data_IF_160935116121
#
_entry.id   IF_160935116121
#
_cell.length_a   1.000
_cell.length_b   1.000
_cell.length_c   1.000
_cell.angle_alpha   90.00
_cell.angle_beta   90.00
_cell.angle_gamma   90.00
#
_symmetry.space_group_name_H-M   'P 1'
#
loop_
_entity.id
_entity.type
_entity.pdbx_description
1 polymer ?
#
# COMPACT_ATOMS: atom_id res chain seq x y z
N UNK A 1 -20.33 11.49 -30.87
CA UNK A 1 -20.70 10.64 -31.43
C UNK A 1 -20.66 10.63 -33.38
N UNK A 2 -20.35 9.38 -33.13
CA UNK A 2 -20.87 8.09 -33.27
C UNK A 2 -19.62 7.23 -32.84
N UNK A 3 -20.28 5.91 -32.33
CA UNK A 3 -19.14 5.18 -31.61
C UNK A 3 -19.07 4.27 -32.90
N UNK A 4 -18.07 3.75 -33.16
CA UNK A 4 -17.79 2.56 -33.89
C UNK A 4 -18.06 1.21 -33.02
N UNK A 5 -19.46 0.66 -33.11
CA UNK A 5 -19.36 -0.81 -32.71
C UNK A 5 -18.89 -1.75 -33.26
N UNK A 6 -17.95 -2.35 -32.00
CA UNK A 6 -16.82 -3.31 -32.03
C UNK A 6 -17.92 -4.30 -33.17
N UNK A 7 -17.94 -4.88 -34.05
CA UNK A 7 -18.60 -6.11 -34.99
C UNK A 7 -18.16 -7.20 -34.20
N UNK A 8 -18.89 -7.81 -33.24
CA UNK A 8 -19.05 -9.17 -32.79
C UNK A 8 -18.89 -10.20 -34.26
N UNK A 9 -17.48 -10.23 -34.47
CA UNK A 9 -17.24 -11.29 -35.77
C UNK A 9 -17.63 -13.02 -35.12
N UNK A 10 -18.64 -13.16 -35.45
CA UNK A 10 -19.01 -14.53 -35.44
C UNK A 10 -18.25 -15.24 -36.59
N UNK A 11 -17.25 -15.99 -35.89
CA UNK A 11 -16.27 -16.54 -37.19
C UNK A 11 -17.46 -17.65 -37.26
N UNK A 12 -18.01 -18.13 -39.00
CA UNK A 12 -17.97 -19.72 -39.35
C UNK A 12 -16.90 -20.87 -39.25
N UNK A 13 -17.83 -22.06 -38.83
CA UNK A 13 -16.92 -22.98 -38.70
C UNK A 13 -15.93 -23.24 -40.09
N UNK A 14 -15.86 -22.26 -41.01
CA UNK A 14 -14.90 -22.83 -42.33
C UNK A 14 -14.16 -21.82 -42.16
N UNK A 15 -14.74 -20.68 -41.92
CA UNK A 15 -13.49 -19.79 -41.64
C UNK A 15 -12.63 -19.71 -40.65
N UNK A 16 -12.96 -20.20 -39.33
CA UNK A 16 -12.35 -21.00 -38.52
C UNK A 16 -11.18 -21.86 -38.63
N UNK A 17 -11.36 -23.15 -39.51
CA UNK A 17 -10.88 -23.90 -39.95
C UNK A 17 -9.80 -23.39 -41.38
N UNK A 18 -10.11 -22.41 -41.41
CA UNK A 18 -9.24 -21.53 -42.94
C UNK A 18 -8.17 -20.54 -42.13
N UNK A 19 -8.83 -20.24 -40.91
CA UNK A 19 -7.63 -19.33 -40.21
C UNK A 19 -6.41 -20.45 -39.59
N UNK A 20 -6.97 -21.41 -38.98
CA UNK A 20 -6.34 -22.36 -38.74
C UNK A 20 -5.04 -22.94 -39.74
N UNK A 21 -5.55 -23.27 -40.98
CA UNK A 21 -4.59 -23.64 -41.53
C UNK A 21 -3.85 -22.38 -42.40
N UNK A 22 -4.26 -21.41 -42.08
CA UNK A 22 -3.30 -20.03 -42.57
C UNK A 22 -2.25 -19.63 -41.19
N UNK A 23 -2.71 -19.77 -40.54
CA UNK A 23 -1.45 -19.49 -38.90
C UNK A 23 -1.12 -20.92 -38.24
N UNK A 24 -1.69 -22.00 -38.16
CA UNK A 24 -0.93 -22.97 -37.83
C UNK A 24 -0.28 -24.19 -38.67
N UNK A 25 -0.11 -23.74 -40.08
CA UNK A 25 0.44 -24.80 -41.02
C UNK A 25 0.27 -26.14 -40.99
N UNK A 26 -0.54 -26.65 -40.39
CA UNK A 26 -0.84 -28.07 -40.32
C UNK A 26 -2.13 -28.52 -39.80
N UNK A 27 -2.89 -29.29 -40.65
CA UNK A 27 -4.08 -29.83 -40.50
C UNK A 27 -4.52 -30.86 -39.49
N UNK A 28 -3.09 -31.53 -38.80
CA UNK A 28 -2.85 -32.63 -37.43
C UNK A 28 -3.20 -32.16 -36.13
N UNK A 29 -2.79 -30.73 -35.48
CA UNK A 29 -3.42 -30.59 -34.09
C UNK A 29 -4.49 -31.03 -34.20
N UNK A 30 -5.82 -30.74 -34.66
CA UNK A 30 -7.23 -30.48 -34.35
C UNK A 30 -8.05 -32.38 -34.75
N UNK A 31 -6.98 -32.69 -35.30
CA UNK A 31 -7.34 -34.88 -35.66
C UNK A 31 -6.22 -34.67 -34.82
N UNK A 32 -5.38 -34.86 -34.36
CA UNK A 32 -4.55 -35.19 -33.23
C UNK A 32 -5.81 -34.79 -32.02
N UNK A 33 -6.05 -33.66 -31.79
CA UNK A 33 -7.01 -33.00 -30.77
C UNK A 33 -8.39 -33.58 -30.22
N UNK A 34 -9.27 -34.61 -31.22
CA UNK A 34 -10.23 -34.82 -31.58
C UNK A 34 -10.69 -35.87 -31.81
N UNK A 35 -9.05 -36.83 -31.28
CA UNK A 35 -8.56 -38.50 -31.61
C UNK A 35 -8.39 -38.85 -30.19
N UNK A 36 -7.76 -37.94 -29.37
CA UNK A 36 -6.55 -37.99 -28.03
C UNK A 36 -7.55 -37.29 -26.73
N UNK A 37 -8.34 -36.02 -27.05
CA UNK A 37 -9.04 -35.69 -26.28
C UNK A 37 -9.95 -36.12 -25.81
N UNK A 38 -10.53 -36.11 -24.39
CA UNK A 38 -12.39 -36.61 -24.23
C UNK A 38 -13.39 -35.39 -24.50
N UNK A 39 -13.25 -34.32 -24.85
CA UNK A 39 -14.02 -33.11 -25.60
C UNK A 39 -13.76 -32.45 -26.69
N UNK A 40 -14.70 -32.67 -27.92
CA UNK A 40 -14.19 -31.30 -28.82
C UNK A 40 -14.25 -29.80 -28.60
N UNK A 41 -13.23 -29.22 -28.67
CA UNK A 41 -13.83 -27.57 -28.08
C UNK A 41 -15.36 -27.00 -29.24
N UNK A 42 -16.35 -26.80 -28.30
CA UNK A 42 -16.97 -25.92 -29.34
C UNK A 42 -16.77 -24.89 -29.90
N UNK A 43 -17.61 -24.07 -31.04
CA UNK A 43 -17.04 -23.06 -31.32
C UNK A 43 -17.67 -21.50 -30.07
N UNK A 44 -18.69 -22.23 -29.51
CA UNK A 44 -18.16 -21.33 -28.36
C UNK A 44 -17.18 -20.73 -27.79
N UNK A 45 -16.29 -22.31 -27.10
CA UNK A 45 -15.23 -21.93 -26.29
C UNK A 45 -14.00 -21.52 -26.92
N UNK A 46 -13.62 -22.00 -28.52
CA UNK A 46 -13.08 -21.22 -29.14
C UNK A 46 -13.31 -19.67 -29.06
N UNK A 47 -14.63 -18.84 -30.03
CA UNK A 47 -14.50 -17.83 -29.75
C UNK A 47 -14.24 -16.94 -28.47
N UNK A 48 -14.65 -17.88 -27.40
CA UNK A 48 -14.11 -17.37 -25.87
C UNK A 48 -12.88 -17.36 -25.67
N UNK A 49 -12.29 -18.19 -26.46
CA UNK A 49 -10.80 -18.28 -26.42
C UNK A 49 -9.92 -17.05 -27.16
N UNK A 50 -10.25 -16.91 -28.63
CA UNK A 50 -10.19 -16.06 -29.29
C UNK A 50 -10.53 -14.74 -29.33
N UNK A 51 -11.59 -14.48 -28.26
CA UNK A 51 -11.64 -13.33 -27.56
C UNK A 51 -10.44 -12.68 -26.72
N UNK A 52 -9.81 -13.52 -25.60
CA UNK A 52 -9.43 -13.30 -24.41
C UNK A 52 -10.21 -13.48 -23.55
N UNK A 53 -11.39 -13.73 -23.49
CA UNK A 53 -12.88 -13.90 -22.44
C UNK A 53 -12.20 -15.71 -21.40
N UNK A 54 -12.39 -16.32 -22.23
CA UNK A 54 -11.86 -17.22 -21.29
C UNK A 54 -10.34 -17.12 -20.26
N UNK A 55 -9.28 -16.12 -21.24
CA UNK A 55 -8.53 -15.84 -20.11
C UNK A 55 -8.99 -14.97 -19.13
N UNK A 56 -9.41 -14.54 -19.55
CA UNK A 56 -10.34 -13.59 -18.01
C UNK A 56 -10.72 -13.89 -17.08
N UNK A 57 -11.84 -15.00 -17.74
CA UNK A 57 -12.67 -15.91 -16.51
C UNK A 57 -11.49 -16.30 -15.69
N UNK A 58 -10.82 -17.23 -16.47
CA UNK A 58 -9.86 -18.74 -15.70
C UNK A 58 -9.17 -17.62 -14.47
N UNK A 59 -8.55 -16.15 -15.12
CA UNK A 59 -8.31 -15.35 -14.13
C UNK A 59 -8.88 -14.64 -13.13
N UNK A 60 -10.12 -14.34 -13.24
CA UNK A 60 -11.17 -14.10 -12.08
C UNK A 60 -11.48 -15.57 -11.29
N UNK A 61 -11.33 -16.62 -11.61
CA UNK A 61 -11.40 -17.88 -10.63
C UNK A 61 -10.22 -18.23 -9.59
N UNK A 62 -9.03 -17.98 -10.31
CA UNK A 62 -7.78 -18.19 -9.89
C UNK A 62 -7.50 -17.14 -8.68
N UNK A 63 -7.89 -15.96 -9.18
CA UNK A 63 -7.68 -14.96 -8.28
C UNK A 63 -8.74 -14.90 -7.01
N UNK A 64 -9.93 -15.42 -7.51
CA UNK A 64 -10.94 -15.55 -5.92
C UNK A 64 -10.65 -16.85 -5.16
N UNK A 65 -10.13 -17.85 -5.90
CA UNK A 65 -9.78 -18.89 -4.78
C UNK A 65 -8.68 -18.45 -4.08
N UNK A 66 -7.59 -17.59 -4.36
CA UNK A 66 -6.38 -16.86 -3.84
C UNK A 66 -6.96 -16.49 -2.49
N UNK A 67 -8.08 -15.22 -3.29
CA UNK A 67 -8.68 -14.26 -1.79
C UNK A 67 -9.28 -15.12 -0.78
N UNK A 68 -9.95 -15.80 -1.13
CA UNK A 68 -10.93 -16.64 -0.05
C UNK A 68 -10.09 -17.61 0.83
N UNK A 69 -8.63 -17.91 0.17
CA UNK A 69 -7.81 -18.94 1.25
C UNK A 69 -7.08 -17.91 2.20
N UNK A 70 -6.69 -16.77 2.12
CA UNK A 70 -6.20 -16.08 3.21
C UNK A 70 -7.75 -15.42 3.78
N UNK A 71 -8.82 -15.55 3.62
CA UNK A 71 -9.97 -15.18 4.55
C UNK A 71 -10.14 -16.15 5.68
N UNK A 72 -9.68 -17.31 4.86
CA UNK A 72 -9.87 -18.79 6.00
C UNK A 72 -9.16 -18.67 6.72
N UNK A 73 -7.92 -18.25 6.44
CA UNK A 73 -6.26 -18.75 7.15
C UNK A 73 -6.52 -17.42 8.61
N UNK A 74 -7.28 -16.63 8.56
CA UNK A 74 -7.78 -15.51 9.32
C UNK A 74 -8.97 -15.96 10.17
N UNK A 75 -10.00 -16.89 9.63
CA UNK A 75 -10.96 -17.75 10.57
C UNK A 75 -12.43 -16.40 10.29
N UNK A 76 -12.45 -15.79 8.57
CA UNK A 76 -13.47 -15.27 8.39
C UNK A 76 -13.80 -16.64 7.13
N UNK A 77 -15.39 -16.98 7.39
CA UNK A 77 -16.30 -17.73 7.24
C UNK A 77 -16.93 -17.49 5.65
N UNK A 78 -15.90 -18.39 4.76
CA UNK A 78 -15.91 -18.12 3.05
C UNK A 78 -16.78 -19.29 2.49
N UNK A 79 -17.52 -20.27 3.40
CA UNK A 79 -18.16 -21.75 3.09
C UNK A 79 -19.03 -20.81 1.67
N UNK A 80 -19.62 -20.17 1.49
CA UNK A 80 -20.94 -19.72 0.57
C UNK A 80 -19.76 -19.65 -0.70
N UNK A 81 -19.06 -18.72 -0.96
CA UNK A 81 -17.98 -18.18 -1.75
C UNK A 81 -17.31 -19.37 -2.27
N UNK A 82 -16.75 -20.34 -1.31
CA UNK A 82 -15.80 -22.11 -2.32
C UNK A 82 -16.87 -22.21 -2.86
N UNK A 83 -18.19 -22.51 -2.70
CA UNK A 83 -19.29 -23.35 -3.17
C UNK A 83 -19.62 -22.83 -4.67
N UNK A 84 -19.32 -21.48 -4.52
CA UNK A 84 -19.67 -20.60 -5.82
C UNK A 84 -18.81 -20.38 -6.46
N UNK A 85 -17.74 -20.38 -6.07
CA UNK A 85 -15.95 -20.63 -7.33
C UNK A 85 -15.86 -22.22 -7.84
N UNK A 86 -16.25 -23.29 -7.16
CA UNK A 86 -16.34 -24.22 -7.30
C UNK A 86 -17.51 -24.56 -8.82
N UNK A 87 -18.73 -24.01 -8.43
CA UNK A 87 -19.78 -23.83 -9.21
C UNK A 87 -18.90 -23.09 -10.89
N UNK A 88 -19.04 -22.03 -10.72
CA UNK A 88 -18.03 -21.13 -11.61
C UNK A 88 -17.39 -22.09 -12.82
N UNK A 89 -16.50 -22.70 -11.35
CA UNK A 89 -15.54 -23.28 -12.46
C UNK A 89 -16.00 -24.47 -13.66
N UNK A 90 -17.04 -25.25 -12.82
CA UNK A 90 -17.78 -26.26 -13.58
C UNK A 90 -18.92 -25.95 -14.72
N UNK A 91 -18.75 -24.40 -14.79
CA UNK A 91 -20.03 -23.77 -15.53
C UNK A 91 -18.45 -23.98 -16.71
N UNK A 92 -17.70 -23.55 -16.56
CA UNK A 92 -16.02 -23.38 -17.41
C UNK A 92 -16.50 -24.94 -17.87
N UNK A 93 -16.13 -25.42 -17.66
CA UNK A 93 -16.23 -26.96 -18.00
C UNK A 93 -17.42 -27.69 -18.75
N UNK A 94 -18.78 -26.66 -18.76
CA UNK A 94 -19.58 -27.08 -18.96
C UNK A 94 -19.51 -26.20 -20.75
N UNK A 95 -19.19 -25.43 -21.23
CA UNK A 95 -19.50 -24.09 -22.24
C UNK A 95 -20.36 -23.22 -21.56
N UNK A 96 -20.51 -23.06 -20.07
CA UNK A 96 -21.09 -21.84 -19.70
C UNK A 96 -20.60 -21.12 -19.17
N UNK A 97 -20.14 -20.70 -20.32
CA UNK A 97 -19.01 -19.15 -19.58
C UNK A 97 -19.36 -17.45 -19.36
N UNK A 98 -20.95 -17.32 -19.59
CA UNK A 98 -21.63 -16.48 -19.31
C UNK A 98 -22.19 -16.50 -17.98
N UNK A 99 -22.61 -17.36 -17.45
CA UNK A 99 -23.16 -17.57 -15.95
C UNK A 99 -21.88 -18.24 -15.25
N UNK A 100 -20.61 -18.72 -15.83
CA UNK A 100 -19.54 -18.96 -15.33
C UNK A 100 -19.01 -17.39 -14.84
N UNK A 101 -19.10 -16.12 -15.94
CA UNK A 101 -18.51 -14.98 -15.38
C UNK A 101 -19.35 -13.82 -14.96
N UNK A 102 -20.46 -14.31 -14.63
CA UNK A 102 -21.78 -13.70 -13.72
C UNK A 102 -21.23 -14.48 -12.23
N UNK A 103 -21.74 -15.37 -11.88
CA UNK A 103 -21.16 -15.72 -10.56
C UNK A 103 -19.80 -15.53 -10.00
N UNK A 104 -19.03 -16.04 -10.84
CA UNK A 104 -17.28 -15.66 -10.09
C UNK A 104 -17.12 -13.93 -10.00
N UNK A 105 -18.01 -13.42 -10.61
CA UNK A 105 -17.76 -11.95 -10.90
C UNK A 105 -18.77 -11.41 -9.44
N UNK A 106 -19.70 -12.09 -8.99
CA UNK A 106 -20.50 -11.70 -7.67
C UNK A 106 -19.44 -12.28 -6.78
N UNK A 107 -19.28 -12.97 -6.96
CA UNK A 107 -18.36 -13.62 -6.06
C UNK A 107 -17.11 -12.94 -5.16
N UNK A 108 -16.81 -12.25 -6.36
CA UNK A 108 -15.36 -11.15 -6.10
C UNK A 108 -15.63 -9.53 -5.01
N UNK A 109 -17.50 -9.61 -5.88
CA UNK A 109 -17.86 -8.39 -4.85
C UNK A 109 -18.36 -8.88 -3.26
N UNK A 110 -18.80 -9.80 -2.89
CA UNK A 110 -18.78 -10.50 -1.63
C UNK A 110 -17.33 -10.52 -1.14
N UNK A 111 -16.79 -11.11 -1.99
CA UNK A 111 -15.04 -10.98 -1.22
C UNK A 111 -14.63 -10.30 -0.97
N UNK A 112 -14.57 -8.76 -1.67
CA UNK A 112 -14.27 -7.35 -1.59
C UNK A 112 -15.05 -7.04 -0.47
N UNK A 113 -16.26 -7.25 -0.46
CA UNK A 113 -17.13 -6.24 0.95
C UNK A 113 -16.42 -6.90 2.12
N UNK A 114 -16.09 -8.11 2.09
CA UNK A 114 -15.45 -9.05 3.49
C UNK A 114 -13.98 -8.20 3.68
N UNK A 115 -13.17 -7.98 2.46
CA UNK A 115 -11.94 -7.60 2.88
C UNK A 115 -12.08 -6.06 3.25
N UNK A 116 -12.92 -5.45 2.97
CA UNK A 116 -13.53 -3.83 3.62
C UNK A 116 -14.34 -3.90 5.25
N UNK A 117 -14.24 -4.93 5.76
CA UNK A 117 -15.41 -5.10 6.95
C UNK A 117 -14.42 -4.20 7.82
N UNK A 118 -14.90 -2.94 8.67
CA UNK A 118 -14.21 -2.98 10.26
C UNK A 118 -15.76 -2.99 11.14
N UNK A 119 -15.38 -3.68 11.89
CA UNK A 119 -15.98 -3.89 12.65
C UNK A 119 -16.45 -3.02 13.94
N UNK A 120 -15.24 -2.49 14.07
CA UNK A 120 -15.39 -1.25 15.40
C UNK A 120 -15.50 -0.29 14.78
N UNK A 121 -15.53 0.49 13.72
CA UNK A 121 -15.23 1.25 13.09
C UNK A 121 -14.17 2.70 13.26
N UNK A 122 -12.93 1.93 13.64
CA UNK A 122 -11.55 2.84 13.75
C UNK A 122 -10.86 3.16 12.73
N UNK A 123 -11.17 2.35 11.18
CA UNK A 123 -11.01 2.60 10.10
C UNK A 123 -10.24 1.48 9.48
N UNK A 124 -9.83 0.46 10.60
CA UNK A 124 -8.64 -0.73 10.00
C UNK A 124 -10.17 -1.52 9.67
N UNK A 125 -9.44 -2.02 8.26
CA UNK A 125 -10.27 -3.70 7.74
C UNK A 125 -10.15 -4.90 9.23
N UNK A 126 -11.28 -5.79 9.41
CA UNK A 126 -10.84 -6.55 10.71
C UNK A 126 -10.11 -7.07 9.91
N UNK A 127 -9.63 -7.84 8.75
CA UNK A 127 -8.58 -9.17 7.97
C UNK A 127 -7.21 -8.10 8.56
N UNK A 128 -7.12 -6.77 8.19
CA UNK A 128 -5.29 -6.48 8.69
C UNK A 128 -5.35 -6.52 10.50
N UNK A 129 -6.32 -5.96 11.05
CA UNK A 129 -6.20 -6.31 12.24
C UNK A 129 -5.59 -7.83 13.20
N UNK A 130 -6.41 -8.81 12.63
CA UNK A 130 -5.79 -9.90 13.02
C UNK A 130 -4.49 -10.20 12.40
N UNK A 131 -4.19 -10.07 11.36
CA UNK A 131 -2.69 -9.98 11.03
C UNK A 131 -1.73 -9.19 11.85
N UNK A 132 -1.91 -8.18 12.14
CA UNK A 132 -1.36 -7.65 12.65
C UNK A 132 -1.00 -7.89 14.08
N UNK A 133 -2.38 -8.45 15.11
CA UNK A 133 -2.58 -8.90 16.41
C UNK A 133 -3.73 -8.09 17.15
N UNK A 134 -4.07 -7.01 16.13
CA UNK A 134 -5.13 -6.07 17.30
C UNK A 134 -6.25 -6.59 16.94
N UNK A 135 -7.47 -6.41 17.71
CA UNK A 135 -8.76 -6.94 17.82
C UNK A 135 -10.23 -6.35 17.03
N UNK A 136 -10.08 -6.84 15.97
CA UNK A 136 -11.68 -6.10 15.20
C UNK A 136 -12.64 -5.86 15.70
N UNK A 137 -12.97 -5.63 16.64
CA UNK A 137 -14.44 -5.28 17.84
C UNK A 137 -13.90 -4.29 19.07
N UNK A 138 -12.62 -3.68 18.97
CA UNK A 138 -11.91 -2.63 19.80
C UNK A 138 -10.86 -1.82 18.97
N UNK A 139 -11.68 -0.38 19.20
CA UNK A 139 -10.72 0.72 18.73
C UNK A 139 -9.49 0.85 19.14
N UNK A 140 -9.18 0.52 20.15
CA UNK A 140 -8.06 0.54 21.10
C UNK A 140 -7.74 -1.01 21.78
N UNK A 141 -6.73 -1.78 20.89
CA UNK A 141 -7.01 -2.97 21.71
C UNK A 141 -6.39 -3.31 22.61
N UNK A 142 -5.24 -2.68 22.77
CA UNK A 142 -4.44 -2.46 24.29
C UNK A 142 -4.58 -1.62 25.87
N UNK A 143 -6.01 -0.77 24.90
CA UNK A 143 -6.40 0.00 25.76
C UNK A 143 -5.62 1.11 26.59
N UNK A 144 -4.58 1.15 25.88
CA UNK A 144 -3.28 2.46 25.98
C UNK A 144 -4.12 4.18 25.93
N UNK A 145 -5.10 4.14 25.56
CA UNK A 145 -5.56 5.78 24.99
C UNK A 145 -5.10 6.19 23.50
N UNK A 146 -4.47 5.02 23.00
CA UNK A 146 -3.93 4.95 21.39
C UNK A 146 -4.53 4.49 20.65
N UNK A 147 -5.51 4.65 19.57
CA UNK A 147 -6.07 4.30 18.93
C UNK A 147 -5.68 2.86 17.68
N UNK A 148 -6.34 1.25 17.38
CA UNK A 148 -4.78 0.43 16.77
C UNK A 148 -5.03 1.50 15.53
N UNK A 149 -5.82 1.97 14.67
CA UNK A 149 -5.32 2.39 13.44
C UNK A 149 -4.24 3.76 13.91
N UNK A 150 -3.91 4.10 14.37
CA UNK A 150 -3.03 4.87 14.66
C UNK A 150 -1.51 4.35 15.03
N UNK A 151 -1.92 2.73 16.22
CA UNK A 151 -0.50 2.25 16.47
C UNK A 151 -0.53 1.48 15.24
N UNK A 152 -0.86 0.90 14.47
CA UNK A 152 -1.11 0.42 13.02
C UNK A 152 -0.23 1.51 11.86
N UNK A 153 -0.71 2.34 11.40
CA UNK A 153 -0.74 3.84 11.05
C UNK A 153 -1.40 2.53 9.49
N UNK A 154 -2.92 2.33 9.87
CA UNK A 154 -3.97 1.56 8.96
C UNK A 154 -5.15 2.42 8.94
N UNK A 155 -6.00 2.52 7.48
CA UNK A 155 -6.92 3.21 7.26
C UNK A 155 -8.11 2.15 5.99
N UNK A 156 -9.33 2.52 6.05
CA UNK A 156 -10.14 1.48 5.32
C UNK A 156 -10.12 1.38 3.70
N UNK A 157 -8.79 1.50 3.62
CA UNK A 157 -8.70 1.46 1.78
C UNK A 157 -8.60 0.02 1.72
N UNK A 158 -8.33 -0.92 2.31
CA UNK A 158 -8.19 -2.58 2.35
C UNK A 158 -6.65 -2.66 2.40
N UNK A 159 -5.47 -1.77 2.11
CA UNK A 159 -4.11 -1.69 2.32
C UNK A 159 -3.87 -2.07 3.40
N UNK A 160 -2.64 -2.97 3.77
CA UNK A 160 -1.75 -4.01 4.63
C UNK A 160 -1.34 -2.69 5.67
N UNK A 161 -1.03 -1.34 4.83
CA UNK A 161 -0.21 0.06 5.43
C UNK A 161 -0.94 1.01 4.81
N UNK A 162 -1.68 2.04 6.08
CA UNK A 162 -2.31 3.25 5.60
C UNK A 162 -1.08 4.06 5.74
N UNK A 163 -0.80 5.24 4.25
CA UNK A 163 0.25 5.55 4.64
C UNK A 163 0.56 7.10 5.19
N UNK A 164 0.14 6.69 6.75
CA UNK A 164 0.31 7.54 7.51
C UNK A 164 2.10 7.66 7.99
N UNK A 165 2.54 6.80 6.86
CA UNK A 165 4.06 7.05 7.14
C UNK A 165 4.80 8.00 6.05
N UNK A 166 5.54 8.91 6.26
CA UNK A 166 5.75 9.75 5.16
C UNK A 166 6.46 9.24 3.69
N UNK A 167 5.70 8.92 2.91
CA UNK A 167 5.81 8.64 1.57
C UNK A 167 6.00 9.56 0.54
N UNK A 168 6.39 8.95 -0.63
CA UNK A 168 6.19 9.68 -1.98
C UNK A 168 5.73 8.96 -3.18
N UNK A 169 4.32 9.95 -3.68
CA UNK A 169 3.83 9.44 -4.29
C UNK A 169 4.28 10.13 -5.56
N UNK A 170 3.70 9.51 -6.70
CA UNK A 170 3.81 9.67 -8.27
C UNK A 170 2.57 9.26 -8.85
N UNK A 171 2.30 10.23 -9.45
CA UNK A 171 0.61 9.67 -10.59
C UNK A 171 1.18 10.30 -11.90
N UNK A 172 0.38 10.12 -12.75
CA UNK A 172 0.16 10.22 -14.16
C UNK A 172 -0.12 9.77 -15.31
N UNK A 173 0.01 8.18 -15.27
CA UNK A 173 -0.23 7.27 -16.05
C UNK A 173 -1.42 6.74 -16.30
N UNK A 174 -1.58 6.12 -17.77
CA UNK A 174 -2.90 5.70 -18.20
C UNK A 174 -3.46 4.71 -16.76
N UNK A 175 -2.86 3.53 -17.30
CA UNK A 175 -3.45 2.32 -16.58
C UNK A 175 -2.37 1.83 -14.78
N UNK A 176 -1.73 2.61 -14.46
CA UNK A 176 -1.19 2.95 -13.01
C UNK A 176 -1.70 4.37 -12.90
N UNK A 177 -2.55 4.62 -11.75
CA UNK A 177 -3.32 5.80 -11.36
C UNK A 177 -1.85 6.24 -10.47
N UNK A 178 -1.72 5.89 -9.11
CA UNK A 178 -0.94 6.36 -8.27
C UNK A 178 0.17 5.27 -7.99
N UNK A 179 1.40 5.79 -7.55
CA UNK A 179 1.91 4.95 -6.63
C UNK A 179 2.98 5.27 -5.41
N UNK A 180 3.14 5.09 -4.80
CA UNK A 180 3.20 5.40 -3.01
C UNK A 180 4.61 4.38 -2.84
N UNK A 181 5.65 5.13 -2.33
CA UNK A 181 6.86 4.20 -1.40
C UNK A 181 7.06 5.08 -0.23
N UNK A 182 7.39 4.18 0.33
CA UNK A 182 7.97 4.65 2.08
C UNK A 182 9.17 4.06 1.90
N UNK A 183 10.28 3.68 3.03
CA UNK A 183 11.56 3.02 3.50
C UNK A 183 11.28 2.63 5.15
N UNK A 184 10.58 1.43 5.42
CA UNK A 184 10.96 1.41 6.96
C UNK A 184 11.63 0.23 7.43
N UNK A 185 12.75 0.03 8.25
CA UNK A 185 13.27 -0.46 9.29
C UNK A 185 13.95 -1.53 7.95
N UNK A 186 14.61 -0.59 6.98
CA UNK A 186 15.27 -1.25 6.00
C UNK A 186 14.47 -2.06 4.89
N UNK A 187 13.12 -1.88 4.78
CA UNK A 187 12.96 -2.54 3.98
C UNK A 187 11.35 -1.04 3.10
N UNK A 188 11.50 -1.42 1.89
CA UNK A 188 11.13 -0.21 0.55
C UNK A 188 9.37 -0.97 0.67
N UNK A 189 8.84 -0.37 1.07
CA UNK A 189 7.07 -0.42 0.69
C UNK A 189 6.53 0.48 -0.50
N UNK A 190 5.91 -0.36 -1.13
CA UNK A 190 5.53 -0.19 -2.80
C UNK A 190 4.14 -0.21 -2.52
N UNK A 191 3.18 0.88 -2.83
CA UNK A 191 1.92 0.54 -3.32
C UNK A 191 1.41 1.01 -4.42
N UNK A 192 0.65 0.33 -5.55
CA UNK A 192 0.49 0.44 -6.68
C UNK A 192 -1.25 0.41 -7.09
N UNK A 193 -1.21 1.59 -7.26
CA UNK A 193 -3.05 2.16 -7.65
C UNK A 193 -3.38 1.52 -9.51
N UNK A 194 -3.78 0.56 -9.96
CA UNK A 194 -4.02 0.59 -11.38
C UNK A 194 -5.46 1.04 -11.39
N UNK A 195 -5.58 1.63 -12.95
CA UNK A 195 -6.85 1.83 -13.45
C UNK A 195 -7.72 1.35 -13.46
N UNK A 196 -8.04 -0.21 -13.09
CA UNK A 196 -8.78 -1.22 -13.03
C UNK A 196 -8.30 -2.56 -12.42
N UNK A 197 -9.52 -3.20 -11.99
CA UNK A 197 -8.30 -4.63 -11.25
C UNK A 197 -7.49 -5.33 -12.20
N UNK A 198 -6.57 -5.32 -10.92
CA UNK A 198 -5.51 -6.75 -11.54
C UNK A 198 -5.42 -7.54 -12.82
N UNK A 199 -6.30 -8.24 -12.40
CA UNK A 199 -6.86 -9.73 -13.26
C UNK A 199 -7.33 -9.28 -14.38
N UNK A 200 -7.47 -7.91 -14.82
CA UNK A 200 -8.13 -7.20 -16.11
C UNK A 200 -7.15 -6.86 -17.02
N UNK A 201 -5.95 -6.88 -16.41
CA UNK A 201 -4.64 -7.20 -17.55
C UNK A 201 -3.83 -8.13 -17.73
N UNK A 202 -4.61 -8.51 -19.00
CA UNK A 202 -4.57 -9.76 -19.63
C UNK A 202 -3.63 -8.98 -20.57
N UNK A 203 -2.41 -10.36 -21.09
CA UNK A 203 -1.04 -9.58 -22.24
C UNK A 203 -0.10 -9.11 -21.39
N UNK A 204 -0.05 -8.07 -20.14
CA UNK A 204 0.61 -6.99 -19.32
C UNK A 204 1.20 -7.78 -18.96
N UNK A 205 2.59 -6.88 -18.44
CA UNK A 205 3.57 -7.51 -17.59
C UNK A 205 3.51 -5.95 -16.44
N UNK A 206 3.89 -5.85 -15.10
CA UNK A 206 4.23 -5.55 -14.68
C UNK A 206 5.37 -6.00 -13.67
N UNK A 207 6.13 -4.80 -14.03
CA UNK A 207 7.52 -4.60 -12.93
C UNK A 207 7.73 -3.95 -12.16
N UNK A 208 8.79 -4.25 -10.52
CA UNK A 208 9.52 -3.01 -9.99
C UNK A 208 10.80 -3.21 -10.17
N UNK A 209 11.43 -1.99 -10.84
CA UNK A 209 12.94 -1.85 -10.78
C UNK A 209 13.60 -1.20 -9.69
N UNK A 210 14.63 -1.66 -9.22
CA UNK A 210 15.33 -0.78 -8.26
C UNK A 210 16.60 -0.97 -8.92
N UNK A 211 17.12 -0.11 -9.68
CA UNK A 211 18.28 0.06 -9.83
C UNK A 211 18.32 -0.75 -11.22
N UNK A 212 18.81 -1.79 -11.39
CA UNK A 212 19.70 -2.84 -11.75
C UNK A 212 18.79 -4.08 -11.70
N UNK A 213 18.08 -4.36 -10.52
CA UNK A 213 17.23 -5.35 -10.05
C UNK A 213 15.73 -5.02 -10.49
N UNK A 214 14.92 -5.97 -11.42
CA UNK A 214 14.03 -6.30 -12.23
C UNK A 214 13.03 -7.10 -10.46
N UNK A 215 12.16 -6.89 -10.29
CA UNK A 215 11.02 -7.70 -9.60
C UNK A 215 9.99 -7.80 -10.44
N UNK A 216 9.23 -8.55 -10.91
CA UNK A 216 8.23 -9.26 -12.00
C UNK A 216 7.16 -9.48 -10.58
N UNK A 217 5.79 -8.15 -10.48
CA UNK A 217 4.80 -8.97 -9.76
C UNK A 217 4.10 -9.50 -10.76
N UNK A 218 3.50 -9.61 -12.05
CA UNK A 218 3.00 -10.14 -13.31
C UNK A 218 3.53 -10.30 -14.13
N UNK A 219 3.32 -11.27 -14.55
CA UNK A 219 3.70 -11.25 -16.83
C UNK A 219 2.08 -11.82 -17.32
N UNK A 220 2.81 -11.85 -18.31
CA UNK A 220 1.45 -12.43 -19.63
C UNK A 220 0.93 -13.86 -19.16
N UNK A 221 1.84 -14.42 -18.70
CA UNK A 221 1.96 -15.76 -18.33
C UNK A 221 1.25 -15.90 -16.65
N UNK A 222 0.93 -15.20 -16.23
CA UNK A 222 0.53 -15.59 -14.70
C UNK A 222 -1.18 -15.61 -14.70
N UNK A 223 -1.04 -16.66 -13.83
CA UNK A 223 -2.24 -16.87 -12.98
C UNK A 223 -2.94 -16.69 -12.07
N UNK A 224 -3.19 -15.59 -11.95
CA UNK A 224 -3.38 -14.90 -10.69
C UNK A 224 -4.23 -15.71 -9.46
N UNK A 225 -2.57 -15.55 -8.35
CA UNK A 225 -2.87 -16.19 -6.96
C UNK A 225 -1.85 -17.01 -6.82
N UNK A 226 -0.77 -17.59 -7.92
CA UNK A 226 -0.09 -17.92 -7.81
C UNK A 226 1.39 -17.55 -8.29
N UNK A 227 1.53 -16.40 -8.51
CA UNK A 227 2.81 -15.26 -9.05
C UNK A 227 3.50 -15.26 -7.81
N UNK A 228 3.33 -15.50 -6.98
CA UNK A 228 3.73 -15.39 -5.35
C UNK A 228 3.71 -16.31 -4.37
N UNK A 229 4.00 -17.84 -5.19
CA UNK A 229 4.05 -18.87 -4.39
C UNK A 229 5.32 -19.78 -4.86
N UNK A 230 5.57 -19.38 -5.91
CA UNK A 230 7.09 -20.14 -6.59
C UNK A 230 8.27 -18.79 -5.77
N UNK A 231 9.63 -19.95 -5.38
CA UNK A 231 10.46 -19.72 -5.55
C UNK A 231 10.97 -19.10 -6.41
N UNK A 232 10.85 -17.95 -7.69
CA UNK A 232 11.93 -17.72 -8.43
C UNK A 232 13.40 -17.36 -7.28
N UNK A 233 14.20 -17.42 -7.82
CA UNK A 233 15.67 -17.40 -7.60
C UNK A 233 15.94 -15.71 -6.52
N UNK A 234 14.64 -15.06 -5.88
CA UNK A 234 14.37 -14.14 -5.30
C UNK A 234 13.14 -13.90 -4.14
N UNK A 235 12.97 -14.76 -3.36
CA UNK A 235 12.03 -15.23 -2.24
C UNK A 235 10.86 -14.97 -2.44
N UNK A 236 9.52 -15.34 -1.72
CA UNK A 236 8.47 -14.96 -1.11
C UNK A 236 7.92 -13.84 -1.66
N UNK A 237 6.63 -14.17 -1.73
CA UNK A 237 5.78 -12.53 -1.11
C UNK A 237 6.48 -12.34 0.63
N UNK A 238 7.24 -11.50 0.20
CA UNK A 238 6.94 -10.82 1.95
C UNK A 238 6.28 -11.13 2.49
N UNK A 239 5.72 -11.26 3.70
CA UNK A 239 4.61 -12.23 4.56
C UNK A 239 3.47 -10.71 4.48
N UNK A 240 3.49 -9.67 4.15
CA UNK A 240 2.59 -8.32 3.59
C UNK A 240 2.60 -8.00 2.35
N UNK A 241 2.92 -8.81 1.29
CA UNK A 241 2.73 -8.36 -0.21
C UNK A 241 1.21 -8.78 -0.32
N UNK A 242 0.36 -8.26 -1.28
CA UNK A 242 -1.24 -8.34 -1.62
C UNK A 242 -1.33 -7.93 -3.03
N UNK A 243 -2.55 -8.47 -3.54
CA UNK A 243 -2.97 -7.78 -4.53
C UNK A 243 -4.57 -8.17 -4.41
N UNK A 244 -5.12 -6.40 -4.03
CA UNK A 244 -6.48 -6.38 -3.74
C UNK A 244 -7.26 -5.51 -4.53
N UNK A 245 -7.58 -6.35 -5.27
CA UNK A 245 -9.13 -5.67 -6.59
C UNK A 245 -7.89 -4.76 -7.77
N UNK A 246 -7.52 -3.47 -7.40
CA UNK A 246 -6.71 -2.77 -8.25
C UNK A 246 -5.97 -1.92 -7.59
N UNK A 247 -5.18 -1.98 -6.03
CA UNK A 247 -4.29 -2.13 -5.38
C UNK A 247 -3.79 -3.52 -5.18
N UNK A 248 -1.83 -3.16 -5.63
CA UNK A 248 -1.01 -4.41 -5.32
C UNK A 248 -0.15 -3.78 -4.57
N UNK A 249 0.22 -4.26 -3.36
CA UNK A 249 1.20 -3.68 -1.80
C UNK A 249 2.57 -5.01 -1.92
N UNK A 250 3.69 -4.24 -2.04
CA UNK A 250 4.86 -5.01 -1.92
C UNK A 250 5.51 -4.53 -1.38
N UNK A 251 6.16 -5.40 -0.06
CA UNK A 251 7.09 -5.13 0.70
C UNK A 251 8.70 -5.76 -0.01
N UNK A 252 9.67 -5.23 -0.15
CA UNK A 252 10.74 -5.35 -0.79
C UNK A 252 12.03 -5.22 0.53
N UNK A 253 12.71 -5.97 1.08
CA UNK A 253 13.74 -5.66 2.03
C UNK A 253 14.57 -4.84 1.41
N UNK A 254 15.16 -4.02 2.19
CA UNK A 254 16.40 -3.53 1.45
C UNK A 254 17.46 -4.54 1.44
N UNK A 255 17.90 -4.89 0.52
CA UNK A 255 19.24 -6.29 0.69
C UNK A 255 20.37 -4.94 0.81
N UNK A 256 21.03 -5.35 2.23
CA UNK A 256 22.01 -5.12 2.88
C UNK A 256 23.33 -5.76 1.53
N UNK A 257 22.80 -6.88 0.79
CA UNK A 257 23.85 -7.22 -0.02
C UNK A 257 23.85 -6.69 -1.11
N UNK A 258 23.43 -6.03 -1.44
CA UNK A 258 23.64 -5.13 -3.12
C UNK A 258 24.47 -4.06 -2.61
N UNK A 259 23.88 -2.94 -1.91
CA UNK A 259 24.65 -2.24 -1.14
C UNK A 259 25.95 -2.10 -1.03
N UNK A 260 26.61 -3.60 -0.53
CA UNK A 260 27.76 -4.22 -0.44
C UNK A 260 28.59 -4.44 -1.52
N UNK A 261 27.56 -4.21 -2.74
CA UNK A 261 28.15 -3.93 -4.07
C UNK A 261 28.61 -2.78 -4.97
N UNK A 262 28.36 -1.75 -3.95
CA UNK A 262 28.29 -0.51 -4.13
C UNK A 262 27.25 -0.19 -5.30
N UNK A 263 25.98 -0.78 -5.33
CA UNK A 263 24.79 -0.46 -6.00
C UNK A 263 24.26 1.06 -5.06
N UNK A 264 23.85 2.54 -5.78
CA UNK A 264 23.34 3.05 -5.07
C UNK A 264 22.03 2.95 -4.92
N UNK A 265 20.96 3.27 -4.23
CA UNK A 265 19.50 4.05 -4.44
C UNK A 265 19.49 4.56 -5.67
N UNK A 266 19.06 4.26 -6.69
CA UNK A 266 18.03 4.49 -8.03
C UNK A 266 16.76 4.53 -7.96
N UNK A 267 16.37 5.45 -8.74
CA UNK A 267 14.79 5.96 -8.65
C UNK A 267 14.29 4.48 -9.13
N UNK A 268 13.02 4.23 -7.99
CA UNK A 268 12.00 3.08 -7.96
C UNK A 268 11.18 3.38 -9.41
N UNK A 269 11.21 2.23 -10.77
CA UNK A 269 10.40 2.20 -11.78
C UNK A 269 9.93 0.90 -11.77
N UNK A 270 8.21 1.68 -11.82
CA UNK A 270 7.06 0.82 -11.93
C UNK A 270 6.88 0.74 -13.45
N UNK A 271 6.78 -0.64 -14.22
CA UNK A 271 6.71 -0.54 -15.57
C UNK A 271 5.85 -1.43 -15.70
N UNK A 272 4.38 -0.93 -16.35
CA UNK A 272 3.20 -1.73 -16.91
C UNK A 272 3.45 -1.51 -18.51
N UNK A 273 3.77 -2.63 -19.04
CA UNK A 273 4.63 -2.91 -20.29
C UNK A 273 5.16 -1.87 -20.77
N UNK A 274 4.48 -0.59 -21.60
CA UNK A 274 5.42 0.62 -22.05
C UNK A 274 4.54 1.56 -21.48
N UNK A 275 4.46 1.18 -20.35
CA UNK A 275 3.99 2.60 -19.30
C UNK A 275 4.57 2.55 -18.22
N UNK A 276 5.47 3.81 -17.50
CA UNK A 276 6.31 3.50 -16.61
C UNK A 276 6.37 4.97 -15.63
N UNK A 277 6.20 4.72 -14.47
CA UNK A 277 6.10 5.66 -13.44
C UNK A 277 7.39 5.61 -12.51
N UNK A 278 8.22 6.95 -12.69
CA UNK A 278 9.21 7.05 -11.82
C UNK A 278 9.00 7.42 -10.03
N UNK A 279 9.60 6.71 -9.43
CA UNK A 279 9.41 7.17 -7.95
C UNK A 279 11.17 7.99 -7.58
N UNK A 280 11.05 8.95 -7.23
CA UNK A 280 12.41 9.74 -7.22
C UNK A 280 12.82 8.75 -5.71
N UNK A 281 14.36 9.33 -4.98
CA UNK A 281 14.70 8.23 -3.93
C UNK A 281 13.57 8.63 -2.35
N UNK A 282 13.23 7.19 -2.65
CA UNK A 282 12.53 7.10 -1.61
C UNK A 282 13.07 7.98 0.11
N UNK A 283 12.93 8.38 0.53
CA UNK A 283 13.24 8.89 1.95
C UNK A 283 13.06 7.52 2.57
N UNK A 284 14.90 7.34 3.40
CA UNK A 284 15.12 6.62 4.51
C UNK A 284 14.43 7.05 5.59
N UNK A 285 13.54 6.48 6.45
CA UNK A 285 12.80 6.68 8.09
C UNK A 285 13.53 6.32 8.58
N UNK A 286 14.38 5.30 8.83
CA UNK A 286 15.86 5.41 9.61
C UNK A 286 15.90 6.43 10.93
N UNK A 287 15.38 6.26 11.98
CA UNK A 287 15.68 7.15 13.23
C UNK A 287 17.01 7.25 13.12
N UNK A 288 18.12 6.93 12.53
CA UNK A 288 19.46 7.40 12.45
C UNK A 288 19.68 8.44 11.90
N UNK A 289 20.92 9.06 12.00
CA UNK A 289 20.86 10.39 12.12
C UNK A 289 20.22 11.55 12.09
N UNK A 290 18.98 11.16 13.27
CA UNK A 290 18.24 12.41 13.30
C UNK A 290 19.16 13.57 14.39
N UNK A 291 18.39 14.46 14.88
CA UNK A 291 19.08 15.73 14.89
C UNK A 291 17.91 16.60 16.01
N UNK A 292 17.69 16.70 17.45
CA UNK A 292 16.71 17.22 18.09
C UNK A 292 16.68 18.61 18.29
N UNK A 293 16.51 19.71 18.15
CA UNK A 293 16.39 20.82 18.64
C UNK A 293 15.13 21.59 19.31
N UNK A 294 15.80 22.09 20.43
CA UNK A 294 14.70 22.97 21.62
C UNK A 294 15.13 24.33 21.62
N UNK A 295 14.11 24.95 22.06
CA UNK A 295 14.37 26.31 22.43
C UNK A 295 15.41 26.60 23.73
N UNK A 296 16.23 27.70 23.32
CA UNK A 296 17.59 27.94 24.40
C UNK A 296 16.66 28.76 25.15
N UNK A 297 16.90 28.50 26.43
CA UNK A 297 16.62 28.72 27.93
C UNK A 297 14.95 28.16 27.99
N UNK A 298 14.61 27.34 27.57
CA UNK A 298 13.35 26.61 27.84
C UNK A 298 12.84 25.70 28.33
N UNK A 299 11.58 25.47 29.01
CA UNK A 299 11.71 23.86 29.86
C UNK A 299 11.20 23.18 28.81
N UNK A 300 11.20 23.15 27.45
CA UNK A 300 11.00 22.45 26.43
C UNK A 300 12.10 21.55 26.14
N UNK A 301 13.39 21.98 26.45
CA UNK A 301 15.09 20.91 26.93
C UNK A 301 14.54 19.71 27.18
N UNK A 302 13.65 20.10 28.04
CA UNK A 302 13.47 18.53 29.30
C UNK A 302 12.76 17.55 28.47
N UNK A 303 11.69 18.10 27.80
CA UNK A 303 10.81 17.25 27.04
C UNK A 303 12.26 16.30 25.74
N UNK A 304 13.00 17.58 25.31
CA UNK A 304 13.84 17.14 24.29
C UNK A 304 14.80 15.70 24.86
N UNK A 305 15.55 15.95 25.56
CA UNK A 305 16.39 15.33 26.52
C UNK A 305 15.56 13.91 26.52
N UNK A 306 13.68 14.00 26.77
CA UNK A 306 13.19 12.35 26.65
C UNK A 306 14.15 11.67 25.44
N UNK A 307 13.57 12.47 24.57
CA UNK A 307 13.79 11.76 23.15
C UNK A 307 15.37 11.63 23.25
N UNK A 308 16.03 12.29 23.08
CA UNK A 308 17.36 12.06 22.93
C UNK A 308 17.52 10.73 24.07
N UNK A 309 17.17 10.94 25.32
CA UNK A 309 17.73 9.32 25.96
C UNK A 309 17.09 8.40 25.09
N UNK A 310 15.42 8.06 24.75
CA UNK A 310 15.13 6.67 24.58
C UNK A 310 15.49 6.85 22.98
N UNK A 311 16.06 7.53 22.52
CA UNK A 311 16.23 6.70 21.30
C UNK A 311 18.07 7.30 20.19
N UNK A 312 18.64 7.58 21.77
CA UNK A 312 20.46 7.68 21.44
C UNK A 312 20.65 8.59 20.63
N UNK A 313 20.39 10.02 20.66
CA UNK A 313 20.66 10.62 19.61
C UNK A 313 21.28 12.32 19.83
N UNK A 314 21.61 12.89 19.33
CA UNK A 314 22.16 14.31 19.45
C UNK A 314 21.00 15.69 19.69
N UNK A 315 21.39 16.03 20.37
CA UNK A 315 20.73 17.12 21.13
C UNK A 315 21.29 18.80 21.38
N UNK A 316 20.57 19.86 20.45
CA UNK A 316 21.21 20.57 20.22
C UNK A 316 19.66 22.22 20.44
N UNK A 317 20.43 23.02 21.29
CA UNK A 317 19.33 24.36 21.00
C UNK A 317 19.18 25.06 19.57
N UNK A 318 18.04 26.02 19.68
CA UNK A 318 17.91 26.81 18.05
C UNK A 318 18.75 27.63 18.23
N UNK A 319 19.97 28.28 18.86
CA UNK A 319 20.56 29.53 18.43
C UNK A 319 21.85 28.37 18.56
N UNK A 320 22.32 27.42 19.00
CA UNK A 320 23.32 26.84 18.86
C UNK A 320 23.98 25.54 17.40
N UNK A 321 22.28 26.19 16.80
CA UNK A 321 21.86 25.32 15.81
C UNK A 321 22.65 25.46 14.21
N UNK A 322 23.89 25.23 14.00
CA UNK A 322 24.36 25.11 12.92
C UNK A 322 23.77 24.70 11.30
N UNK A 323 22.92 24.42 11.42
CA UNK A 323 21.79 23.13 10.06
C UNK A 323 22.55 21.61 10.70
N UNK A 324 21.60 21.36 10.06
CA UNK A 324 21.83 19.76 10.15
C UNK A 324 22.56 18.91 9.80
N UNK A 325 23.45 18.07 10.29
CA UNK A 325 23.98 16.60 9.48
C UNK A 325 22.95 15.58 9.53
N UNK A 326 21.84 15.83 9.62
CA UNK A 326 21.04 14.71 10.01
C UNK A 326 20.15 14.34 8.69
N UNK A 327 19.43 13.45 8.45
CA UNK A 327 18.25 13.35 7.34
C UNK A 327 17.01 13.43 8.06
N UNK A 328 16.70 13.53 9.61
CA UNK A 328 15.43 13.67 10.15
C UNK A 328 15.89 15.03 11.30
N UNK A 329 14.70 16.24 11.16
CA UNK A 329 14.95 17.62 12.28
C UNK A 329 13.80 17.08 13.04
N UNK A 330 14.40 17.14 14.24
CA UNK A 330 12.87 16.81 15.26
C UNK A 330 13.16 18.47 15.82
N UNK A 331 12.34 19.20 16.21
CA UNK A 331 11.71 20.54 16.41
C UNK A 331 11.10 20.67 17.64
N UNK A 332 11.07 20.72 18.56
CA UNK A 332 10.59 20.88 20.15
C UNK A 332 10.34 22.09 20.67
N UNK A 333 9.14 22.26 21.13
CA UNK A 333 8.21 23.86 20.86
C UNK A 333 8.02 24.18 20.17
N UNK A 334 6.92 24.69 20.23
CA UNK A 334 6.04 25.98 19.06
C UNK A 334 6.80 26.71 18.93
N UNK A 335 5.88 27.86 17.82
CA UNK A 335 6.88 29.09 17.05
C UNK A 335 7.31 30.27 18.06
N UNK A 336 6.82 30.45 19.64
CA UNK A 336 7.58 31.33 20.39
C UNK A 336 8.41 31.09 21.21
N UNK A 337 8.85 29.37 21.26
CA UNK A 337 9.72 29.18 22.19
C UNK A 337 11.13 28.65 21.27
N UNK A 338 10.87 28.26 20.28
CA UNK A 338 11.64 27.58 19.25
C UNK A 338 11.46 28.54 17.67
N UNK A 339 13.16 29.24 17.76
CA UNK A 339 13.26 29.89 16.58
C UNK A 339 13.12 28.92 15.13
N UNK A 340 13.38 28.11 15.06
CA UNK A 340 13.07 26.87 13.78
C UNK A 340 12.13 26.51 13.64
N UNK A 341 11.52 26.86 14.73
CA UNK A 341 9.94 25.86 14.81
C UNK A 341 9.41 27.27 13.57
N UNK A 342 9.65 28.16 14.30
CA UNK A 342 8.64 29.68 14.08
C UNK A 342 9.76 29.82 12.60
N UNK A 343 10.65 29.58 12.46
CA UNK A 343 11.11 30.09 10.78
C UNK A 343 10.21 28.80 9.74
N UNK A 344 10.28 27.33 10.57
CA UNK A 344 9.81 26.48 8.96
C UNK A 344 7.97 26.48 8.91
N UNK A 345 7.68 26.84 10.25
CA UNK A 345 6.13 26.73 10.21
C UNK A 345 5.50 28.40 9.80
N UNK A 346 6.06 29.54 10.19
CA UNK A 346 5.64 30.81 10.03
C UNK A 346 5.87 31.61 8.85
N UNK A 347 6.87 31.35 8.58
CA UNK A 347 8.03 32.09 7.26
C UNK A 347 8.29 31.28 5.87
N UNK A 348 8.54 29.85 6.56
CA UNK A 348 8.37 29.03 4.99
C UNK A 348 7.25 28.23 4.86
N UNK A 349 6.16 28.52 5.18
CA UNK A 349 4.75 27.81 5.42
C UNK A 349 4.84 26.41 4.93
N UNK A 350 5.82 25.27 5.67
CA UNK A 350 5.93 23.80 5.23
C UNK A 350 4.69 23.36 5.90
N UNK A 351 4.29 23.72 6.72
CA UNK A 351 3.14 22.69 7.59
C UNK A 351 1.78 23.97 7.48
N UNK A 352 0.48 22.67 7.22
CA UNK A 352 -0.82 23.28 7.10
C UNK A 352 -1.10 24.05 8.12
N UNK A 353 -0.83 23.84 9.65
CA UNK A 353 -1.33 24.38 10.53
C UNK A 353 0.03 25.02 11.87
N UNK A 354 -0.02 26.16 12.52
CA UNK A 354 0.68 27.12 12.98
C UNK A 354 0.17 26.83 14.29
N UNK A 355 0.72 26.00 15.51
CA UNK A 355 0.99 26.69 17.17
C UNK A 355 0.69 27.68 17.16
N UNK A 356 -0.25 27.68 17.88
CA UNK A 356 -0.51 29.33 18.79
C UNK A 356 -0.81 29.02 20.32
N UNK A 357 -0.96 30.44 21.53
CA UNK A 357 -1.06 30.20 22.64
C UNK A 357 -2.56 29.73 23.14
N UNK A 358 -2.75 29.34 21.77
CA UNK A 358 -4.11 29.59 21.86
C UNK A 358 -5.51 27.92 21.31
N UNK A 359 -4.59 27.67 20.03
CA UNK A 359 -4.10 25.94 19.31
C UNK A 359 -3.08 25.58 19.32
N UNK A 360 -3.56 24.16 19.29
CA UNK A 360 -4.50 23.32 19.28
C UNK A 360 -5.98 23.26 20.64
N UNK A 361 -5.42 24.28 21.12
CA UNK A 361 -5.94 24.28 22.67
C UNK A 361 -5.47 24.19 23.96
N UNK A 362 -5.64 24.23 24.99
CA UNK A 362 -4.87 24.10 26.39
C UNK A 362 -5.05 22.69 26.65
N UNK A 363 -3.32 22.17 27.08
CA UNK A 363 -3.33 21.39 27.24
C UNK A 363 -2.98 20.33 25.90
N UNK A 364 -2.71 20.65 24.71
CA UNK A 364 -3.45 20.10 23.68
C UNK A 364 -2.00 20.63 22.67
N UNK A 365 -1.09 19.40 22.36
CA UNK A 365 -0.29 19.30 21.36
C UNK A 365 -0.19 19.09 20.18
N UNK A 366 0.36 19.61 19.29
CA UNK A 366 0.80 18.94 17.60
C UNK A 366 1.75 17.90 17.21
N UNK A 367 1.56 17.16 16.45
CA UNK A 367 2.52 16.35 15.78
C UNK A 367 2.42 16.40 14.45
N UNK A 368 3.38 17.17 13.66
CA UNK A 368 3.77 17.00 12.30
C UNK A 368 4.86 16.76 11.74
N UNK A 369 4.80 16.16 10.69
CA UNK A 369 5.75 16.26 9.78
C UNK A 369 5.79 16.34 8.31
N UNK A 370 6.81 16.97 7.47
CA UNK A 370 6.86 17.25 5.79
C UNK A 370 8.26 16.82 5.37
N UNK A 371 8.25 16.70 3.97
CA UNK A 371 9.61 16.72 3.46
C UNK A 371 9.66 17.84 3.42
N UNK A 372 11.01 18.64 3.30
CA UNK A 372 12.09 19.69 2.78
C UNK A 372 13.39 19.64 2.45
N UNK A 373 13.55 19.85 1.05
CA UNK A 373 15.12 19.40 0.50
C UNK A 373 15.61 18.23 1.03
N UNK A 374 15.15 17.42 0.44
CA UNK A 374 15.31 15.77 0.71
C UNK A 374 15.86 15.15 2.03
N UNK A 375 14.60 15.92 3.40
CA UNK A 375 15.18 15.68 4.85
C UNK A 375 13.81 15.71 5.41
N UNK A 376 13.18 14.98 6.68
CA UNK A 376 12.60 14.76 7.24
C UNK A 376 12.39 16.27 8.13
N UNK A 377 11.24 16.63 8.86
CA UNK A 377 11.07 17.56 9.28
C UNK A 377 9.75 17.70 10.11
N UNK A 378 10.16 17.34 11.06
CA UNK A 378 9.15 16.78 12.61
C UNK A 378 9.04 17.75 13.71
N UNK A 379 7.77 18.56 13.64
CA UNK A 379 6.99 19.52 14.83
C UNK A 379 6.50 18.91 15.44
N UNK A 380 7.14 18.59 16.97
CA UNK A 380 6.73 18.49 18.27
C UNK A 380 5.84 19.64 19.17
N UNK A 381 4.87 20.22 18.84
CA UNK A 381 4.58 21.50 19.72
C UNK A 381 3.38 22.21 20.31
N UNK A 382 2.96 22.26 21.54
CA UNK A 382 1.59 22.62 22.26
C UNK A 382 1.58 23.92 22.59
N UNK A 383 0.41 24.07 22.81
CA UNK A 383 -0.49 25.63 22.94
C UNK A 383 0.37 26.41 24.55
N UNK A 384 0.78 25.46 25.53
CA UNK A 384 1.54 25.46 26.18
C UNK A 384 2.42 24.10 26.52
N UNK A 385 3.05 24.31 27.56
CA UNK A 385 4.71 23.30 28.44
C UNK A 385 3.83 21.66 28.04
N UNK A 386 2.40 21.87 28.65
CA UNK A 386 1.70 20.67 28.56
C UNK A 386 1.66 20.04 27.67
N UNK A 387 0.87 20.73 26.50
CA UNK A 387 0.81 20.26 24.99
C UNK A 387 1.92 19.66 24.25
N UNK A 388 2.78 20.68 24.57
CA UNK A 388 4.32 20.03 24.16
C UNK A 388 4.99 18.86 24.57
N UNK A 389 4.76 18.48 26.03
CA UNK A 389 5.30 17.13 26.72
C UNK A 389 3.90 15.79 26.23
N UNK A 390 2.77 16.34 26.12
CA UNK A 390 1.96 14.99 25.64
C UNK A 390 2.38 14.77 23.72
N UNK A 391 3.01 15.65 23.33
CA UNK A 391 3.30 15.65 22.05
C UNK A 391 4.56 14.33 21.92
N UNK A 392 5.45 15.00 22.48
CA UNK A 392 6.47 14.21 22.53
C UNK A 392 6.66 12.78 23.14
N UNK A 393 5.53 12.78 24.20
CA UNK A 393 5.26 11.52 24.81
C UNK A 393 4.58 10.22 24.05
N UNK A 394 3.85 11.10 23.17
CA UNK A 394 2.84 10.40 21.94
C UNK A 394 3.66 10.07 20.70
N UNK A 395 4.64 10.72 20.26
CA UNK A 395 5.85 10.77 19.52
C UNK A 395 6.29 9.37 19.91
N UNK A 396 6.75 8.97 21.04
CA UNK A 396 7.98 8.33 21.42
C UNK A 396 6.95 6.74 21.55
N UNK A 397 6.18 6.79 21.52
CA UNK A 397 4.90 5.79 21.45
C UNK A 397 4.61 5.28 20.11
N UNK A 398 3.82 6.30 19.34
CA UNK A 398 3.70 5.74 18.11
C UNK A 398 4.56 4.70 17.30
N UNK A 399 5.78 5.43 17.46
CA UNK A 399 7.28 4.88 16.78
C UNK A 399 7.62 4.95 15.45
N UNK A 400 6.55 6.16 14.94
CA UNK A 400 7.01 6.10 13.24
C UNK A 400 6.89 7.55 13.36
N UNK A 401 7.03 8.29 12.38
CA UNK A 401 6.85 9.97 11.53
C UNK A 401 5.65 9.90 11.00
N UNK A 402 4.42 10.56 11.37
CA UNK A 402 3.36 10.57 10.79
C UNK A 402 3.22 11.70 9.68
N UNK A 403 2.81 11.24 8.29
CA UNK A 403 2.49 11.76 7.35
C UNK A 403 1.26 12.78 7.48
N UNK A 404 0.26 12.64 8.29
CA UNK A 404 -0.99 13.39 8.44
C UNK A 404 -0.77 14.09 9.85
N UNK A 405 -1.36 15.49 10.74
CA UNK A 405 -1.27 15.91 11.57
C UNK A 405 -1.98 15.48 12.53
N UNK A 406 -1.71 15.21 13.47
CA UNK A 406 -2.22 14.51 14.64
C UNK A 406 -1.73 15.48 15.49
N UNK A 407 -3.61 15.70 16.78
CA UNK A 407 -3.52 16.48 18.02
C UNK A 407 -3.51 15.41 18.87
N UNK A 408 -2.98 16.11 20.15
CA UNK A 408 -3.17 15.12 21.24
C UNK A 408 -3.45 15.73 22.56
N UNK A 409 -3.90 15.19 23.33
CA UNK A 409 -4.19 16.30 24.39
C UNK A 409 -3.77 15.37 25.53
N UNK A 410 -2.92 16.00 26.95
CA UNK A 410 -3.26 15.45 28.27
C UNK A 410 -3.88 15.66 29.15
N UNK A 411 -4.17 14.13 29.46
CA UNK A 411 -5.52 13.84 30.60
C UNK A 411 -4.78 13.47 31.45
N UNK A 412 -5.54 13.70 32.63
CA UNK A 412 -5.04 13.03 34.36
C UNK A 412 -4.90 11.51 34.12
N UNK A 413 -5.50 10.80 33.42
CA UNK A 413 -5.34 9.41 33.08
C UNK A 413 -4.46 8.97 32.29
N UNK A 414 -3.51 9.68 31.54
CA UNK A 414 -2.64 9.45 30.60
C UNK A 414 -2.67 10.48 29.83
N UNK A 415 -1.28 10.23 28.70
CA UNK A 415 -1.80 10.88 27.18
C UNK A 415 -2.44 10.37 26.21
N UNK A 416 -3.56 10.94 25.89
CA UNK A 416 -4.68 10.67 24.43
C UNK A 416 -4.46 11.27 23.17
N UNK A 417 -4.49 10.63 22.70
CA UNK A 417 -4.96 11.31 21.16
C UNK A 417 -6.57 11.43 20.62
N UNK A 418 -6.30 12.80 20.60
CA UNK A 418 -7.61 13.05 20.45
C UNK A 418 -8.30 13.54 18.88
N UNK A 419 -7.20 14.49 17.75
CA UNK A 419 -7.93 14.17 16.28
C UNK A 419 -6.67 13.75 15.85
N UNK A 420 -7.19 13.32 14.50
CA UNK A 420 -6.44 13.30 13.25
C UNK A 420 -6.81 14.20 12.33
N UNK A 421 -5.88 15.58 12.15
CA UNK A 421 -6.36 16.72 10.80
C UNK A 421 -6.43 15.39 9.47
N UNK A 422 -7.20 15.47 8.94
CA UNK A 422 -7.77 15.46 7.24
C UNK A 422 -7.47 16.69 6.84
N UNK A 423 -6.40 17.13 6.25
CA UNK A 423 -5.87 18.16 4.70
C UNK A 423 -7.07 18.02 4.10
#
# INVERSE_FOLDING_TARGET
MSASSGLEKNVSRQEFLNLLTEYGGKSDFFEFYSTHTPVPPSIESINYWLSGNYSRLIRKISYAMSLTRRLQDIGIDISKEKRLINEAFKYTLQDKYQEANYLITAVLEDIHEKYSMDSDKDGIPDFVEVVHGSSPITSDSNNNGIPDNLELGMSLDGSLWDWNKLYIEAKGAKNIRWVRAFKLNGTTWIAIKLSKPAYEFIDKQLYIWMGDINYPIFTRYSFWGQEFTYSMFYGNIFKYSMILNDTIEVAIPNISFWEKYGMRLRPIVIALDNEYIHIPSVPDDTLSNVTVVYGFNRVDKEYAKMIAYKMDITLTDDVSFTGPSGKVLILVGGPLANNLTKHYMTNARLFPYVVTNEWPGKHRGLIMATIHNGRIIVVLAGSDRFGTKVAVDVFLELGYIPHTPIIVEYSNTGSKIVEILTS
#
